data_IF_168672628509
#
_entry.id   IF_168672628509
#
_cell.length_a   1.000
_cell.length_b   1.000
_cell.length_c   1.000
_cell.angle_alpha   90.00
_cell.angle_beta   90.00
_cell.angle_gamma   90.00
#
_symmetry.space_group_name_H-M   'P 1'
#
loop_
_entity.id
_entity.type
_entity.pdbx_description
1 polymer ?
#
# COMPACT_ATOMS: atom_id res chain seq x y z
N UNK A 1 20.83 9.35 -16.48
CA UNK A 1 19.96 9.58 -14.60
C UNK A 1 18.53 8.82 -15.64
N UNK A 2 18.22 8.26 -16.74
CA UNK A 2 17.07 7.50 -17.20
C UNK A 2 16.40 6.35 -16.62
N UNK A 3 16.83 5.89 -15.56
CA UNK A 3 16.30 4.94 -14.69
C UNK A 3 15.90 4.81 -13.32
N UNK A 4 15.39 6.37 -12.51
CA UNK A 4 15.17 6.46 -11.89
C UNK A 4 13.84 5.92 -11.17
N UNK A 5 13.23 5.81 -10.30
CA UNK A 5 11.62 5.84 -9.69
C UNK A 5 11.83 6.32 -8.51
N UNK A 6 10.82 7.18 -7.93
CA UNK A 6 10.18 8.15 -7.09
C UNK A 6 9.25 7.22 -6.58
N UNK A 7 9.32 7.12 -5.04
CA UNK A 7 8.52 6.21 -4.03
C UNK A 7 8.11 7.15 -2.96
N UNK A 8 6.75 8.44 -3.05
CA UNK A 8 6.16 8.83 -2.09
C UNK A 8 5.78 7.86 -1.18
N UNK A 9 6.21 8.24 0.28
CA UNK A 9 5.38 7.31 1.19
C UNK A 9 6.60 6.40 1.72
N UNK A 10 8.00 6.10 1.39
CA UNK A 10 8.88 5.13 1.37
C UNK A 10 8.68 4.48 2.58
N UNK A 11 8.98 5.59 3.90
CA UNK A 11 9.39 5.52 5.07
C UNK A 11 7.79 4.51 5.61
N UNK A 12 6.66 4.79 4.70
CA UNK A 12 5.48 4.07 5.19
C UNK A 12 5.49 2.08 5.54
N UNK A 13 4.44 1.46 5.13
CA UNK A 13 4.32 0.25 5.75
C UNK A 13 4.58 -0.44 4.13
N UNK A 14 3.78 -0.30 3.05
CA UNK A 14 3.92 -0.82 1.83
C UNK A 14 5.10 -0.10 1.33
N UNK A 15 5.34 0.89 1.38
CA UNK A 15 6.50 1.75 0.78
C UNK A 15 7.95 1.41 1.02
N UNK A 16 7.85 0.71 2.29
CA UNK A 16 9.39 0.04 2.73
C UNK A 16 9.46 -1.58 2.39
N UNK A 17 8.21 -1.89 1.72
CA UNK A 17 8.34 -3.67 1.31
C UNK A 17 8.64 -3.21 -0.68
N UNK A 18 8.03 -1.98 -1.00
CA UNK A 18 8.36 -1.85 -2.41
C UNK A 18 9.67 -1.36 -2.57
N UNK A 19 10.12 -0.77 -1.39
CA UNK A 19 11.64 -0.25 -1.36
C UNK A 19 12.72 -1.33 -1.34
N UNK A 20 11.92 -2.21 -0.65
CA UNK A 20 13.05 -3.27 -0.39
C UNK A 20 13.35 -4.29 -1.23
N UNK A 21 11.93 -4.57 -2.07
CA UNK A 21 11.86 -5.26 -3.23
C UNK A 21 12.57 -4.47 -4.75
N UNK A 22 12.24 -3.56 -4.78
CA UNK A 22 12.70 -2.49 -5.72
C UNK A 22 14.52 -3.13 -5.75
N UNK A 23 15.30 -2.00 -4.65
CA UNK A 23 16.17 -2.15 -4.54
C UNK A 23 17.19 -3.74 -4.70
N UNK A 24 16.46 -4.59 -4.29
CA UNK A 24 16.95 -6.16 -4.28
C UNK A 24 16.68 -6.37 -5.84
N UNK A 25 15.77 -5.60 -6.41
CA UNK A 25 15.80 -6.11 -8.29
C UNK A 25 16.81 -5.94 -9.09
N UNK A 26 17.30 -4.26 -8.40
CA UNK A 26 17.75 -3.64 -8.76
C UNK A 26 19.18 -4.20 -8.52
N UNK A 27 19.81 -4.76 -7.58
CA UNK A 27 21.07 -4.79 -7.46
C UNK A 27 20.96 -6.93 -8.13
N UNK A 28 19.89 -7.35 -8.41
CA UNK A 28 20.34 -8.73 -9.18
C UNK A 28 19.73 -8.67 -10.70
N UNK A 29 20.15 -7.33 -10.87
CA UNK A 29 20.20 -7.09 -12.28
C UNK A 29 18.43 -7.08 -13.07
N UNK A 30 17.40 -7.36 -12.37
CA UNK A 30 16.07 -7.92 -13.09
C UNK A 30 15.17 -6.52 -13.06
N UNK A 31 15.44 -5.24 -12.72
CA UNK A 31 14.31 -4.29 -12.50
C UNK A 31 14.52 -3.72 -13.78
N UNK A 32 13.14 -3.59 -14.32
CA UNK A 32 13.08 -2.69 -15.98
C UNK A 32 12.02 -2.06 -15.72
N UNK A 33 12.13 -0.83 -17.11
CA UNK A 33 10.54 -0.36 -16.92
C UNK A 33 9.72 -1.02 -18.18
N UNK A 34 8.32 -0.37 -18.37
CA UNK A 34 7.71 -1.42 -19.57
C UNK A 34 8.42 -1.32 -20.93
N UNK A 35 8.90 -0.12 -21.11
CA UNK A 35 10.17 -0.44 -22.46
C UNK A 35 11.47 -0.78 -22.56
N UNK A 36 11.69 -1.79 -21.76
CA UNK A 36 12.85 -2.57 -21.55
C UNK A 36 14.14 -2.25 -20.87
N UNK A 37 13.32 -0.17 -20.47
CA UNK A 37 14.87 0.06 -20.20
C UNK A 37 15.42 -0.29 -18.69
N UNK A 38 16.58 -0.67 -18.02
CA UNK A 38 16.70 -0.97 -16.81
C UNK A 38 16.64 0.33 -15.69
N UNK A 39 15.77 0.01 -14.42
CA UNK A 39 16.07 0.61 -13.35
C UNK A 39 16.92 0.19 -12.46
N UNK A 40 17.68 1.43 -12.14
CA UNK A 40 18.89 1.69 -11.66
C UNK A 40 19.21 2.43 -10.35
N UNK A 41 18.10 3.71 -10.43
CA UNK A 41 18.04 3.94 -8.59
C UNK A 41 16.30 4.37 -8.27
N UNK A 42 16.54 3.94 -7.14
CA UNK A 42 15.33 4.74 -6.30
C UNK A 42 15.44 6.01 -5.45
N UNK A 43 14.53 6.89 -5.88
CA UNK A 43 14.36 7.85 -4.83
C UNK A 43 13.41 7.89 -3.75
N UNK A 44 13.61 7.53 -2.93
CA UNK A 44 13.14 7.16 -1.23
C UNK A 44 12.54 8.77 -0.61
N UNK A 45 10.78 9.19 -1.42
CA UNK A 45 10.54 10.32 -0.30
C UNK A 45 9.78 9.94 0.94
N UNK A 46 10.45 10.47 1.58
CA UNK A 46 9.58 10.91 3.17
C UNK A 46 9.54 11.96 3.92
N UNK A 47 7.98 12.19 4.64
CA UNK A 47 8.38 13.46 5.48
C UNK A 47 9.30 13.94 5.97
N UNK A 48 9.60 15.08 6.22
CA UNK A 48 10.50 15.67 7.50
C UNK A 48 10.23 15.14 8.66
N UNK A 49 11.69 15.30 9.36
CA UNK A 49 11.36 13.72 10.68
C UNK A 49 10.60 12.56 10.68
N UNK A 50 9.92 12.20 9.66
CA UNK A 50 9.68 11.02 9.42
C UNK A 50 10.69 10.01 10.14
N UNK A 51 10.75 8.26 10.77
CA UNK A 51 11.08 7.40 10.98
C UNK A 51 11.76 6.75 9.63
N UNK A 52 12.75 6.03 9.65
CA UNK A 52 13.54 5.22 8.49
C UNK A 52 13.66 3.83 9.26
N UNK A 53 13.16 3.75 10.40
CA UNK A 53 13.52 2.17 10.86
C UNK A 53 12.81 1.13 9.91
N UNK A 54 11.88 1.61 9.33
CA UNK A 54 11.62 0.63 7.94
C UNK A 54 12.45 0.49 7.10
N UNK A 55 13.52 1.44 6.90
CA UNK A 55 14.42 1.65 5.55
C UNK A 55 15.84 0.71 6.43
N UNK A 56 16.16 0.56 7.77
CA UNK A 56 17.45 0.35 8.50
C UNK A 56 17.89 -1.04 7.60
N UNK A 57 16.73 -1.86 7.70
CA UNK A 57 17.32 -2.83 6.80
C UNK A 57 17.57 -3.48 6.02
N UNK A 58 17.71 -2.27 4.54
CA UNK A 58 18.26 -1.70 3.42
C UNK A 58 19.10 -1.25 3.55
N UNK A 59 20.66 -2.30 3.28
CA UNK A 59 21.63 -2.33 2.99
C UNK A 59 21.82 -0.67 2.38
N UNK A 60 22.05 0.59 2.90
CA UNK A 60 22.87 1.23 1.98
C UNK A 60 23.62 1.38 0.72
N UNK A 61 23.38 2.01 -0.01
CA UNK A 61 23.97 1.85 -1.22
C UNK A 61 23.80 2.38 -2.58
N UNK A 62 24.41 2.53 -3.92
CA UNK A 62 24.81 2.96 -4.94
C UNK A 62 23.01 3.38 -5.80
N UNK A 63 22.20 2.54 -5.46
CA UNK A 63 21.46 2.20 -6.08
C UNK A 63 19.69 2.85 -5.56
N UNK A 64 20.03 3.87 -4.54
CA UNK A 64 18.77 4.54 -4.02
C UNK A 64 19.05 5.61 -3.14
N UNK A 65 18.36 6.57 -2.36
CA UNK A 65 18.62 7.88 -1.93
C UNK A 65 17.64 8.04 -1.01
N UNK A 66 17.19 8.90 -0.27
CA UNK A 66 16.56 9.75 0.88
C UNK A 66 16.12 10.96 0.56
N UNK A 67 14.96 11.78 -0.25
CA UNK A 67 14.75 13.01 -0.21
C UNK A 67 13.65 13.52 1.10
N UNK A 68 14.11 14.17 2.06
CA UNK A 68 12.76 14.42 2.82
C UNK A 68 12.43 15.87 2.49
N UNK A 69 10.99 15.25 2.14
CA UNK A 69 10.07 16.34 1.41
C UNK A 69 8.82 16.53 2.36
N UNK A 70 7.63 17.33 2.61
CA UNK A 70 6.65 17.50 2.97
C UNK A 70 5.83 17.19 1.68
N UNK A 71 5.01 16.14 1.22
CA UNK A 71 4.42 16.28 0.42
C UNK A 71 3.52 17.65 0.01
N UNK A 72 3.09 18.32 1.05
CA UNK A 72 2.06 19.51 1.03
C UNK A 72 2.64 20.60 0.41
N UNK A 73 4.20 20.46 0.55
CA UNK A 73 5.00 21.52 -0.26
C UNK A 73 5.47 20.94 -1.76
N UNK A 74 4.55 21.94 -2.00
CA UNK A 74 4.36 21.73 -3.76
C UNK A 74 5.99 22.10 -4.60
N UNK A 75 6.50 23.07 -4.17
CA UNK A 75 7.81 23.68 -4.81
C UNK A 75 8.42 23.17 -4.22
N UNK A 76 8.89 22.20 -2.70
CA UNK A 76 9.60 21.03 -2.23
C UNK A 76 10.07 19.75 -3.19
N UNK A 77 8.70 19.25 -3.86
CA UNK A 77 8.18 18.11 -4.56
C UNK A 77 8.68 18.27 -5.98
N UNK A 78 8.18 19.65 -6.72
CA UNK A 78 8.86 20.06 -7.92
C UNK A 78 10.18 19.89 -8.69
N UNK A 79 10.89 20.34 -7.12
CA UNK A 79 12.62 20.12 -7.20
C UNK A 79 13.06 19.24 -7.14
N UNK A 80 12.15 18.05 -6.16
CA UNK A 80 12.82 16.80 -6.44
C UNK A 80 12.40 16.15 -7.16
N UNK A 81 11.11 16.12 -8.15
CA UNK A 81 10.78 15.93 -9.53
C UNK A 81 11.97 16.17 -10.97
N UNK A 82 12.18 17.71 -10.71
CA UNK A 82 13.21 18.47 -11.66
C UNK A 82 14.79 18.05 -11.35
N UNK A 83 14.89 17.69 -10.23
CA UNK A 83 16.94 17.13 -10.17
C UNK A 83 16.65 15.70 -10.55
N UNK A 84 15.90 14.96 -9.85
CA UNK A 84 15.57 13.22 -9.82
C UNK A 84 14.88 12.67 -11.40
N UNK A 85 14.50 13.82 -12.39
CA UNK A 85 13.70 13.26 -13.17
C UNK A 85 13.29 11.91 -13.56
N UNK A 86 12.00 11.27 -12.74
CA UNK A 86 12.29 10.04 -12.45
C UNK A 86 11.59 9.99 -13.83
N UNK A 87 11.03 8.10 -13.79
CA UNK A 87 10.75 7.74 -14.94
C UNK A 87 8.85 7.25 -14.85
N UNK A 88 9.39 6.75 -13.43
CA UNK A 88 8.17 6.67 -12.60
C UNK A 88 7.79 6.99 -11.34
N UNK A 89 7.00 7.54 -10.82
CA UNK A 89 6.64 8.12 -9.20
C UNK A 89 5.52 7.20 -9.10
N UNK A 90 5.83 6.61 -7.77
CA UNK A 90 4.75 5.13 -6.89
C UNK A 90 4.20 6.54 -5.77
N UNK A 91 2.70 6.73 -5.96
CA UNK A 91 2.42 7.31 -5.15
C UNK A 91 1.59 6.32 -3.96
N UNK A 92 2.23 6.42 -2.67
CA UNK A 92 1.96 5.20 -1.45
C UNK A 92 1.34 6.24 -0.04
N UNK A 93 1.92 7.44 -0.27
CA UNK A 93 1.77 8.63 0.73
C UNK A 93 0.46 8.68 0.75
N UNK A 94 0.27 8.61 1.98
CA UNK A 94 -1.58 9.18 2.47
C UNK A 94 -1.16 9.80 3.95
N UNK A 95 -2.26 10.59 4.10
CA UNK A 95 -1.93 11.27 5.69
C UNK A 95 -3.13 11.23 6.37
N UNK A 96 -3.61 10.16 7.55
CA UNK A 96 -4.99 9.75 7.80
C UNK A 96 -5.09 11.27 9.00
N UNK A 97 -3.77 11.98 9.66
CA UNK A 97 -4.57 12.93 10.27
C UNK A 97 -5.08 14.21 10.29
N UNK A 98 -5.68 14.40 9.10
CA UNK A 98 -5.90 15.54 8.51
C UNK A 98 -7.46 15.20 8.48
N UNK A 99 -8.25 14.18 8.97
CA UNK A 99 -10.18 14.19 8.78
C UNK A 99 -10.12 15.04 10.24
N UNK A 100 -10.08 14.99 11.27
CA UNK A 100 -10.23 15.55 12.12
C UNK A 100 -10.66 17.19 12.04
N UNK A 101 -11.52 17.93 12.05
CA UNK A 101 -11.97 19.40 12.37
C UNK A 101 -12.03 19.96 10.91
N UNK A 102 -11.66 19.33 9.78
CA UNK A 102 -11.65 19.43 8.76
C UNK A 102 -12.60 19.70 7.93
N UNK A 103 -13.29 20.66 6.95
CA UNK A 103 -14.59 20.57 5.95
C UNK A 103 -14.07 19.62 4.81
N UNK A 104 -14.85 18.84 3.97
CA UNK A 104 -14.80 18.23 3.03
C UNK A 104 -13.77 19.33 2.16
N UNK A 105 -14.13 19.92 1.59
CA UNK A 105 -13.40 20.52 0.82
C UNK A 105 -12.11 20.82 1.23
N UNK A 106 -11.94 21.09 2.27
CA UNK A 106 -10.21 21.69 2.52
C UNK A 106 -9.80 20.27 2.47
N UNK A 107 -10.46 19.23 3.41
CA UNK A 107 -9.79 17.63 3.10
C UNK A 107 -9.27 17.01 1.40
N UNK A 108 -10.66 17.70 0.82
CA UNK A 108 -10.21 17.12 -0.86
C UNK A 108 -9.14 18.25 -1.30
N UNK A 109 -8.98 19.70 -1.37
CA UNK A 109 -7.87 20.26 -1.78
C UNK A 109 -6.16 19.89 -0.97
N UNK A 110 -6.35 19.08 0.45
CA UNK A 110 -5.02 18.72 0.93
C UNK A 110 -5.12 17.38 0.16
N UNK A 111 -5.54 16.56 0.09
CA UNK A 111 -5.15 15.50 -0.87
C UNK A 111 -4.67 15.42 -2.09
N UNK A 112 -5.79 16.26 -3.07
CA UNK A 112 -4.88 16.30 -4.04
C UNK A 112 -3.80 17.16 -3.93
N UNK A 113 -3.62 18.13 -3.59
CA UNK A 113 -2.53 18.84 -3.59
C UNK A 113 -1.55 18.47 -4.52
N UNK A 114 -1.01 17.43 -3.58
CA UNK A 114 0.51 16.23 -3.82
C UNK A 114 -0.14 15.61 -5.25
N UNK A 115 -0.95 14.60 -5.56
CA UNK A 115 -0.92 14.00 -6.54
C UNK A 115 -0.95 15.21 -7.74
N UNK A 116 -1.48 16.25 -8.07
CA UNK A 116 -1.69 17.48 -8.84
C UNK A 116 0.25 18.06 -9.16
N UNK A 117 0.66 18.03 -7.87
CA UNK A 117 2.12 18.67 -8.09
C UNK A 117 2.76 17.42 -8.48
N UNK A 118 2.58 16.13 -8.62
CA UNK A 118 3.28 15.17 -8.60
C UNK A 118 3.13 14.72 -10.83
N UNK A 119 1.65 14.85 -10.83
CA UNK A 119 1.43 14.84 -12.40
C UNK A 119 2.41 16.22 -12.95
N UNK A 120 2.12 17.14 -12.70
CA UNK A 120 2.22 18.74 -13.16
C UNK A 120 4.07 18.39 -13.27
N UNK A 121 4.61 18.01 -12.48
CA UNK A 121 6.30 17.57 -12.27
C UNK A 121 7.05 16.88 -13.16
N UNK A 122 6.15 15.53 -13.41
CA UNK A 122 6.43 14.67 -14.97
C UNK A 122 5.84 15.20 -15.85
N UNK A 123 4.88 16.48 -15.99
CA UNK A 123 5.08 16.59 -17.29
C UNK A 123 5.72 16.68 -18.58
N UNK A 124 7.18 17.55 -17.79
CA UNK A 124 7.64 17.88 -19.15
C UNK A 124 9.13 16.26 -19.17
N UNK A 125 8.81 15.23 -18.77
CA UNK A 125 9.54 14.40 -18.06
C UNK A 125 9.36 13.05 -19.27
N UNK A 126 9.98 12.55 -20.26
CA UNK A 126 9.46 11.81 -21.38
C UNK A 126 9.27 10.28 -20.77
N UNK A 127 8.18 9.54 -21.40
CA UNK A 127 7.90 8.47 -20.95
C UNK A 127 7.68 8.07 -19.67
N UNK A 128 7.41 9.22 -18.81
CA UNK A 128 7.13 9.40 -17.27
C UNK A 128 5.38 8.52 -17.23
N UNK A 129 5.58 7.67 -16.06
CA UNK A 129 4.04 7.42 -15.40
C UNK A 129 3.72 7.78 -13.99
N UNK A 130 2.48 7.82 -13.61
CA UNK A 130 2.25 7.72 -12.00
C UNK A 130 1.69 5.92 -11.58
N UNK A 131 2.07 5.54 -10.91
CA UNK A 131 1.41 4.49 -10.02
C UNK A 131 0.73 4.92 -9.04
N UNK A 132 -0.74 4.76 -9.00
CA UNK A 132 -1.09 5.44 -7.81
C UNK A 132 -1.73 4.32 -6.83
N UNK A 133 -1.75 4.86 -5.72
CA UNK A 133 -2.75 3.77 -4.55
C UNK A 133 -3.93 3.94 -4.38
N UNK A 134 -4.81 3.03 -4.54
CA UNK A 134 -6.45 2.96 -3.73
C UNK A 134 -6.71 1.64 -2.72
N UNK A 135 -7.93 1.70 -2.65
CA UNK A 135 -8.09 0.84 -1.49
C UNK A 135 -9.51 0.09 -1.46
N UNK A 136 -9.56 -1.10 -1.50
CA UNK A 136 -10.97 -1.57 -1.21
C UNK A 136 -11.72 -1.32 -0.76
N UNK A 137 -11.82 -0.55 0.56
CA UNK A 137 -12.82 0.16 1.24
C UNK A 137 -13.44 1.31 0.96
N UNK A 138 -13.08 1.35 -0.32
CA UNK A 138 -14.08 2.59 -1.79
C UNK A 138 -15.11 1.18 -2.24
N UNK A 139 -15.13 0.48 -1.96
CA UNK A 139 -16.36 -0.99 -2.57
C UNK A 139 -17.42 -0.95 -1.41
N UNK A 140 -18.43 -1.11 -2.21
CA UNK A 140 -19.38 -1.96 -1.64
C UNK A 140 -18.66 -3.16 -1.31
N UNK A 141 -20.04 -3.44 -0.20
CA UNK A 141 -19.67 -5.12 0.53
C UNK A 141 -19.74 -6.19 -0.60
N UNK A 142 -19.20 -7.40 -0.70
CA UNK A 142 -19.14 -8.47 -2.13
C UNK A 142 -18.31 -9.62 -1.89
N UNK A 143 -18.69 -10.60 -3.00
CA UNK A 143 -17.32 -11.20 -2.98
C UNK A 143 -17.18 -11.42 -4.65
N UNK A 144 -15.59 -11.74 -4.61
CA UNK A 144 -15.47 -11.50 -6.61
C UNK A 144 -15.69 -10.15 -7.08
N UNK A 145 -15.48 -9.12 -5.93
CA UNK A 145 -15.32 -7.75 -6.52
C UNK A 145 -14.32 -6.91 -7.72
N UNK A 146 -14.91 -7.38 -9.09
CA UNK A 146 -14.08 -6.75 -9.95
C UNK A 146 -14.20 -5.87 -9.96
N UNK A 147 -13.38 -4.57 -11.07
CA UNK A 147 -13.01 -2.94 -10.86
C UNK A 147 -14.19 -2.52 -11.03
N UNK A 148 -15.71 -2.89 -11.85
CA UNK A 148 -16.54 -2.67 -11.91
C UNK A 148 -17.61 -2.24 -11.02
N UNK A 149 -17.01 -3.19 -10.08
CA UNK A 149 -18.13 -3.26 -8.71
C UNK A 149 -18.34 -2.01 -8.35
N UNK A 150 -19.50 -1.53 -7.37
CA UNK A 150 -20.03 -0.27 -7.24
C UNK A 150 -19.52 0.59 -6.02
N UNK A 151 -19.39 1.51 -5.78
CA UNK A 151 -19.00 2.62 -4.77
C UNK A 151 -19.65 2.66 -4.09
N UNK A 152 -19.19 2.58 -2.51
CA UNK A 152 -20.11 2.81 -1.28
C UNK A 152 -18.83 3.33 -0.44
N UNK A 153 -18.31 4.54 -0.48
CA UNK A 153 -17.17 4.81 0.44
C UNK A 153 -17.79 4.86 1.84
N UNK A 154 -17.98 4.46 3.16
CA UNK A 154 -18.24 4.88 4.56
C UNK A 154 -17.40 5.84 5.54
N UNK A 155 -16.01 5.29 5.11
CA UNK A 155 -14.92 5.99 6.02
C UNK A 155 -14.51 7.29 5.50
N UNK A 156 -14.21 8.42 5.53
CA UNK A 156 -13.49 9.71 5.47
C UNK A 156 -12.06 8.85 4.59
N UNK A 157 -11.74 8.18 5.21
CA UNK A 157 -10.43 7.65 4.31
C UNK A 157 -10.87 7.09 2.84
N UNK A 158 -12.01 6.43 2.48
CA UNK A 158 -12.62 5.48 1.55
C UNK A 158 -12.87 6.98 0.38
N UNK A 159 -13.95 7.34 1.05
CA UNK A 159 -14.38 8.83 0.32
C UNK A 159 -12.93 9.61 -0.37
N UNK A 160 -11.87 9.86 0.42
CA UNK A 160 -10.70 10.25 -0.11
C UNK A 160 -9.90 9.54 -1.24
N UNK A 161 -10.74 8.74 -0.83
CA UNK A 161 -9.66 7.54 -1.87
C UNK A 161 -10.36 7.48 -3.11
N UNK A 162 -11.51 7.46 -3.47
CA UNK A 162 -12.98 7.59 -4.56
C UNK A 162 -12.29 8.90 -5.42
N UNK A 163 -12.18 10.12 -4.33
CA UNK A 163 -12.15 11.49 -4.81
C UNK A 163 -10.57 11.07 -5.56
N UNK A 164 -9.53 10.48 -5.20
CA UNK A 164 -8.14 10.50 -5.86
C UNK A 164 -8.25 9.61 -7.09
N UNK A 165 -8.73 8.20 -6.92
CA UNK A 165 -9.02 7.52 -7.51
C UNK A 165 -10.16 8.76 -9.34
N UNK A 166 -10.74 9.19 -9.27
CA UNK A 166 -12.08 9.85 -9.96
C UNK A 166 -11.14 10.96 -10.44
N UNK A 167 -9.81 11.54 -9.54
CA UNK A 167 -9.24 12.90 -10.10
C UNK A 167 -8.24 12.09 -11.57
N UNK A 168 -7.41 10.84 -11.51
CA UNK A 168 -6.50 10.35 -12.42
C UNK A 168 -6.64 11.03 -13.67
N UNK A 169 -8.15 10.84 -14.34
CA UNK A 169 -7.77 10.84 -15.54
C UNK A 169 -8.12 11.97 -16.33
N UNK A 170 -8.86 13.30 -15.08
CA UNK A 170 -8.63 14.84 -15.42
C UNK A 170 -6.93 15.06 -15.47
N UNK A 171 -6.23 14.37 -14.42
CA UNK A 171 -4.24 15.42 -14.51
C UNK A 171 -4.38 14.48 -15.28
N UNK A 172 -4.41 12.96 -16.37
CA UNK A 172 -3.65 13.04 -17.42
C UNK A 172 -4.29 13.67 -18.46
N UNK A 173 -4.97 14.10 -18.85
CA UNK A 173 -6.06 14.82 -19.78
C UNK A 173 -5.02 16.33 -19.61
N UNK A 174 -4.94 16.61 -18.60
CA UNK A 174 -4.13 18.28 -18.71
C UNK A 174 -2.83 18.17 -18.46
N UNK A 175 -2.22 16.95 -18.25
CA UNK A 175 -0.82 16.78 -18.17
C UNK A 175 -0.31 15.75 -19.34
N UNK A 176 -0.88 15.02 -20.10
CA UNK A 176 -0.50 13.61 -20.73
C UNK A 176 0.08 12.70 -20.25
N UNK A 177 0.47 12.95 -18.51
CA UNK A 177 1.44 11.39 -18.05
C UNK A 177 0.19 10.52 -17.85
N UNK A 178 0.56 9.53 -18.33
CA UNK A 178 -0.02 7.89 -17.95
C UNK A 178 0.08 7.79 -16.29
N UNK A 179 -1.20 7.07 -16.19
CA UNK A 179 -0.84 6.26 -14.90
C UNK A 179 -1.70 5.03 -14.79
N UNK A 180 -1.67 4.24 -13.54
CA UNK A 180 -2.27 2.83 -13.16
C UNK A 180 -2.38 2.87 -11.98
N UNK A 181 -3.65 2.71 -11.79
CA UNK A 181 -4.16 2.55 -10.05
C UNK A 181 -4.53 1.60 -9.27
N UNK A 182 -3.31 1.02 -8.65
CA UNK A 182 -3.42 -0.48 -7.53
C UNK A 182 -4.53 -0.35 -6.27
N UNK A 183 -5.98 -0.97 -6.64
CA UNK A 183 -6.78 -0.24 -5.47
C UNK A 183 -6.49 -2.11 -4.90
N UNK A 184 -5.72 -1.98 -3.39
CA UNK A 184 -5.21 -2.63 -2.53
C UNK A 184 -6.56 -2.96 -1.57
N UNK A 185 -6.33 -4.35 -1.63
CA UNK A 185 -7.20 -5.31 -0.41
C UNK A 185 -6.42 -5.50 0.79
N UNK A 186 -7.30 -6.15 1.86
CA UNK A 186 -6.34 -5.78 3.09
C UNK A 186 -5.07 -6.51 3.08
N UNK A 187 -3.78 -5.40 3.46
CA UNK A 187 -2.53 -5.74 3.60
C UNK A 187 -2.44 -5.73 4.88
N UNK A 188 -1.47 -7.18 5.35
CA UNK A 188 -0.56 -7.60 6.42
C UNK A 188 0.66 -7.74 6.23
N UNK A 189 1.63 -8.10 7.50
CA UNK A 189 2.78 -8.29 7.53
C UNK A 189 3.66 -7.85 8.11
N UNK A 190 5.07 -7.79 7.74
CA UNK A 190 6.04 -7.34 8.74
C UNK A 190 6.37 -5.67 8.24
N UNK A 191 6.36 -4.99 9.84
CA UNK A 191 6.91 -3.71 9.58
C UNK A 191 5.09 -2.68 9.63
N UNK A 192 3.88 -3.94 9.37
CA UNK A 192 3.00 -3.16 9.82
C UNK A 192 2.71 -1.83 11.14
N UNK A 193 1.31 -0.86 10.75
CA UNK A 193 0.92 -0.03 12.25
C UNK A 193 1.38 -1.36 13.53
N UNK A 194 1.58 -1.07 14.76
CA UNK A 194 1.39 -1.67 15.94
C UNK A 194 -0.17 -2.07 16.31
N UNK A 195 -0.79 -0.95 15.87
CA UNK A 195 -2.15 -0.73 16.77
C UNK A 195 -3.08 -1.95 15.44
N UNK A 196 -2.71 -2.16 14.68
CA UNK A 196 -3.65 -3.03 13.52
C UNK A 196 -3.25 -4.49 13.98
N UNK A 197 -4.30 -5.71 13.78
CA UNK A 197 -4.66 -6.55 14.12
C UNK A 197 -3.62 -7.89 14.09
N UNK A 198 -2.99 -8.05 13.57
CA UNK A 198 -1.68 -8.80 13.63
C UNK A 198 -1.08 -8.52 14.67
N UNK A 199 -0.05 -7.46 14.74
CA UNK A 199 1.09 -7.09 15.60
C UNK A 199 0.32 -6.54 17.14
N UNK A 200 -0.83 -6.40 16.91
CA UNK A 200 -1.84 -6.11 18.28
C UNK A 200 -1.68 -7.49 18.63
N UNK A 201 -2.17 -8.63 18.11
CA UNK A 201 -2.82 -10.01 18.72
C UNK A 201 -1.18 -10.42 18.84
N UNK A 202 -0.08 -10.31 17.99
CA UNK A 202 0.90 -11.32 18.91
C UNK A 202 1.73 -10.41 20.11
N UNK A 203 1.58 -9.11 20.52
CA UNK A 203 1.79 -8.67 21.27
C UNK A 203 0.89 -8.92 22.32
N UNK A 204 -0.34 -8.77 22.87
CA UNK A 204 -1.16 -9.56 23.67
C UNK A 204 -0.86 -10.71 24.26
N UNK A 205 -1.05 -11.73 23.08
CA UNK A 205 -0.67 -13.11 23.20
C UNK A 205 0.35 -13.08 23.85
N UNK A 206 1.90 -12.93 23.59
CA UNK A 206 2.97 -12.87 24.05
C UNK A 206 3.04 -12.63 25.39
N UNK A 207 2.68 -11.65 25.52
CA UNK A 207 2.31 -10.81 27.17
C UNK A 207 1.68 -11.50 28.38
N UNK A 208 0.77 -12.26 27.74
CA UNK A 208 -0.32 -13.48 28.45
C UNK A 208 -1.18 -11.99 29.04
N UNK A 209 -1.32 -11.45 27.57
CA UNK A 209 -2.61 -10.32 28.22
C UNK A 209 -3.95 -10.52 27.22
N UNK A 210 -5.28 -10.41 27.95
CA UNK A 210 -6.25 -11.04 26.83
C UNK A 210 -6.24 -9.63 25.63
N UNK A 211 -6.44 -10.58 24.69
CA UNK A 211 -6.55 -10.19 23.13
C UNK A 211 -8.02 -9.33 22.82
N UNK A 212 -8.69 -8.16 23.12
CA UNK A 212 -10.08 -7.57 22.68
C UNK A 212 -9.96 -7.47 21.28
N UNK A 213 -10.97 -8.42 20.92
CA UNK A 213 -11.54 -7.85 19.47
C UNK A 213 -13.00 -8.00 19.21
N UNK A 214 -13.61 -7.76 18.04
CA UNK A 214 -14.88 -7.30 17.50
C UNK A 214 -15.60 -9.41 17.42
N UNK A 215 -16.38 -9.44 17.17
CA UNK A 215 -17.34 -10.97 16.46
C UNK A 215 -15.97 -11.80 15.60
N UNK A 216 -15.05 -11.10 14.85
CA UNK A 216 -14.34 -11.60 13.79
C UNK A 216 -14.66 -12.24 12.67
N UNK A 217 -16.32 -12.13 12.34
CA UNK A 217 -17.24 -12.58 11.33
C UNK A 217 -16.78 -12.34 10.12
N UNK A 218 -15.89 -11.01 10.21
CA UNK A 218 -15.97 -10.43 8.88
C UNK A 218 -15.10 -10.89 7.99
N UNK A 219 -15.71 -11.23 6.66
CA UNK A 219 -14.20 -11.48 5.68
C UNK A 219 -13.93 -10.73 5.16
N UNK A 220 -12.44 -10.95 5.30
CA UNK A 220 -11.49 -9.88 4.01
C UNK A 220 -10.55 -10.83 3.50
N UNK A 221 -10.40 -10.21 2.35
CA UNK A 221 -9.10 -10.68 1.55
C UNK A 221 -7.84 -10.47 2.07
N UNK A 222 -7.28 -11.58 2.97
CA UNK A 222 -5.78 -11.17 3.33
C UNK A 222 -4.72 -10.76 2.41
N UNK A 223 -3.67 -10.32 2.45
CA UNK A 223 -2.70 -10.42 1.41
C UNK A 223 -1.03 -9.50 2.16
N UNK A 224 -0.24 -10.19 1.94
CA UNK A 224 0.99 -10.36 2.68
C UNK A 224 1.53 -9.52 1.96
N UNK A 225 2.44 -8.45 2.67
CA UNK A 225 2.82 -7.08 2.37
C UNK A 225 3.88 -6.86 1.25
N UNK A 226 4.69 -8.17 1.05
CA UNK A 226 5.94 -8.46 0.52
C UNK A 226 5.05 -9.24 -1.61
N UNK A 227 4.35 -9.74 -0.99
CA UNK A 227 3.34 -10.21 -2.16
C UNK A 227 2.82 -8.76 -2.83
N UNK A 228 1.92 -7.64 -2.07
CA UNK A 228 1.39 -6.84 -2.85
C UNK A 228 2.48 -5.61 -3.15
N UNK A 229 4.23 -5.54 -2.57
CA UNK A 229 4.91 -4.99 -3.51
C UNK A 229 5.35 -5.22 -5.14
N UNK A 230 5.05 -6.77 -5.24
CA UNK A 230 5.25 -7.22 -6.60
C UNK A 230 4.33 -6.70 -7.39
N UNK A 231 3.35 -6.60 -6.98
CA UNK A 231 2.19 -5.39 -7.79
C UNK A 231 3.14 -4.00 -8.67
N UNK A 232 3.45 -3.56 -7.66
CA UNK A 232 4.18 -2.35 -7.75
C UNK A 232 5.46 -2.47 -8.50
N UNK A 233 6.09 -3.32 -8.83
CA UNK A 233 6.93 -3.82 -9.34
C UNK A 233 6.35 -3.85 -11.09
N UNK A 234 5.44 -4.66 -11.14
CA UNK A 234 5.02 -5.57 -12.29
C UNK A 234 3.61 -4.06 -12.74
N UNK A 235 3.79 -3.26 -12.43
CA UNK A 235 3.17 -1.69 -12.46
C UNK A 235 3.64 -1.06 -13.00
N UNK A 236 4.97 -1.13 -12.93
CA UNK A 236 6.17 -0.65 -13.50
C UNK A 236 6.77 -1.30 -14.51
N UNK A 237 6.54 -2.15 -14.93
CA UNK A 237 7.41 -3.55 -15.86
C UNK A 237 5.76 -3.51 -17.16
N UNK A 238 4.55 -2.77 -16.61
CA UNK A 238 3.35 -3.03 -17.80
C UNK A 238 3.40 -2.33 -18.62
N UNK A 239 2.66 -2.53 -20.08
CA UNK A 239 2.79 -1.97 -21.44
C UNK A 239 2.19 -1.08 -21.53
N UNK A 240 1.73 -0.18 -22.10
CA UNK A 240 1.33 1.14 -22.56
C UNK A 240 -0.57 0.37 -22.20
N UNK A 241 -0.98 0.25 -23.03
CA UNK A 241 -2.60 -0.46 -22.62
C UNK A 241 -3.12 -0.82 -21.22
N UNK A 242 -1.88 -1.00 -20.31
CA UNK A 242 -2.34 -0.82 -19.18
C UNK A 242 -2.42 0.63 -18.18
N UNK A 243 -2.40 1.25 -18.93
CA UNK A 243 -2.48 2.61 -18.09
C UNK A 243 -3.96 2.94 -18.65
N UNK A 244 -4.22 3.86 -17.89
CA UNK A 244 -5.67 4.40 -17.59
C UNK A 244 -6.40 3.78 -16.83
N UNK A 245 -5.61 2.76 -16.18
CA UNK A 245 -6.52 1.53 -15.72
C UNK A 245 -6.79 1.40 -14.19
N UNK A 246 -7.85 0.44 -13.24
CA UNK A 246 -7.89 0.56 -12.22
C UNK A 246 -7.53 -1.03 -11.98
N UNK A 247 -6.45 -1.55 -10.99
CA UNK A 247 -6.69 -3.21 -11.10
C UNK A 247 -6.53 -3.05 -9.28
N UNK A 248 -7.55 -4.05 -9.17
CA UNK A 248 -7.74 -5.15 -7.57
C UNK A 248 -6.40 -5.75 -7.62
N UNK A 249 -5.75 -5.40 -6.36
CA UNK A 249 -4.54 -6.06 -6.36
C UNK A 249 -5.42 -7.00 -4.93
N UNK A 250 -5.75 -8.45 -4.80
CA UNK A 250 -6.37 -9.10 -3.85
C UNK A 250 -6.27 -10.63 -4.25
N UNK A 251 -6.15 -12.08 -3.60
CA UNK A 251 -5.88 -12.78 -3.62
C UNK A 251 -7.31 -13.51 -4.24
N UNK A 252 -8.63 -13.09 -4.19
CA UNK A 252 -9.73 -13.40 -4.54
C UNK A 252 -10.35 -14.68 -3.38
N UNK A 253 -9.47 -14.65 -2.19
CA UNK A 253 -10.21 -15.53 -1.00
C UNK A 253 -10.64 -14.83 -0.10
N UNK A 254 -11.70 -14.90 0.57
CA UNK A 254 -12.06 -14.56 1.52
C UNK A 254 -11.52 -15.82 2.94
N UNK A 255 -11.11 -15.19 4.09
CA UNK A 255 -11.18 -15.32 5.20
C UNK A 255 -11.53 -14.78 6.32
N UNK A 256 -12.34 -15.46 7.08
CA UNK A 256 -12.97 -14.39 8.54
C UNK A 256 -11.57 -14.01 9.37
N UNK A 257 -11.63 -12.48 10.25
CA UNK A 257 -10.93 -12.20 10.81
C UNK A 257 -10.57 -13.08 12.25
N UNK A 258 -11.30 -14.07 12.62
CA UNK A 258 -11.16 -14.97 13.29
C UNK A 258 -10.34 -15.67 13.02
N UNK A 259 -10.46 -17.29 11.49
CA UNK A 259 -9.28 -17.75 11.31
C UNK A 259 -8.44 -17.03 11.07
N UNK A 260 -8.07 -15.65 10.54
CA UNK A 260 -6.86 -15.12 10.44
C UNK A 260 -6.12 -15.03 12.05
N UNK A 261 -6.94 -14.49 13.32
CA UNK A 261 -6.46 -14.60 14.47
C UNK A 261 -6.27 -16.37 14.87
N UNK A 262 -6.75 -16.57 14.83
CA UNK A 262 -6.53 -17.98 14.92
C UNK A 262 -5.26 -18.46 14.61
N UNK A 263 -4.31 -18.46 13.59
CA UNK A 263 -3.10 -18.39 12.87
C UNK A 263 -2.32 -17.93 13.83
N UNK A 264 -2.40 -16.70 13.99
CA UNK A 264 -1.56 -16.17 14.95
C UNK A 264 -1.68 -16.51 16.17
N UNK A 265 -2.69 -17.26 16.86
CA UNK A 265 -2.74 -17.73 18.31
C UNK A 265 -1.68 -18.61 17.99
N UNK A 266 -1.75 -19.67 17.37
CA UNK A 266 -0.57 -21.24 17.20
C UNK A 266 0.55 -20.96 17.07
N UNK A 267 0.82 -19.68 15.96
CA UNK A 267 2.03 -19.24 16.46
C UNK A 267 3.13 -18.67 18.05
N UNK A 268 1.64 -18.12 18.73
CA UNK A 268 2.33 -17.51 20.02
C UNK A 268 1.81 -18.97 21.38
N UNK A 269 0.99 -19.90 20.88
CA UNK A 269 0.68 -20.52 21.97
C UNK A 269 -0.60 -20.22 23.04
N UNK A 270 -0.89 -19.52 22.61
CA UNK A 270 -1.97 -18.45 24.03
C UNK A 270 -3.30 -18.17 23.48
N UNK A 271 -4.18 -18.99 22.82
CA UNK A 271 -5.27 -18.96 21.81
C UNK A 271 -6.38 -18.67 22.77
N UNK A 272 -6.36 -19.08 24.07
CA UNK A 272 -7.39 -18.82 25.24
C UNK A 272 -7.77 -17.21 25.47
N UNK A 273 -6.37 -17.12 25.31
CA UNK A 273 -6.53 -15.06 25.46
C UNK A 273 -7.15 -14.20 24.61
N UNK A 274 -7.64 -15.17 23.51
CA UNK A 274 -8.24 -14.24 22.24
C UNK A 274 -9.78 -13.84 23.06
N UNK A 275 -10.43 -12.51 22.91
CA UNK A 275 -11.53 -12.25 23.74
C UNK A 275 -12.25 -11.66 22.52
N UNK A 276 -13.05 -12.78 21.69
CA UNK A 276 -13.85 -12.49 20.32
C UNK A 276 -15.23 -11.61 21.26
N UNK A 277 -16.03 -10.83 20.58
CA UNK A 277 -17.10 -9.86 20.99
C UNK A 277 -16.52 -9.05 22.48
N UNK A 278 -15.52 -9.12 22.73
CA UNK A 278 -15.34 -8.35 23.82
C UNK A 278 -14.90 -6.20 23.38
N UNK A 279 -15.23 -6.32 22.14
CA UNK A 279 -15.44 -4.99 21.64
C UNK A 279 -16.39 -5.17 20.46
N UNK A 280 -17.57 -3.82 20.49
CA UNK A 280 -18.45 -3.72 19.57
C UNK A 280 -17.89 -3.29 17.84
N UNK A 281 -18.42 -4.03 17.33
CA UNK A 281 -17.65 -3.58 15.72
C UNK A 281 -18.08 -2.44 15.33
N UNK A 282 -17.30 -1.73 14.59
CA UNK A 282 -17.91 -0.32 14.21
C UNK A 282 -19.15 -0.54 13.19
N UNK A 283 -20.09 0.30 13.07
CA UNK A 283 -21.44 0.35 12.71
C UNK A 283 -21.21 1.08 10.73
N UNK A 284 -19.82 1.19 10.65
CA UNK A 284 -19.10 1.32 9.13
C UNK A 284 -18.24 -0.27 8.84
N UNK A 285 -17.91 -1.22 9.58
CA UNK A 285 -17.72 -2.35 9.47
C UNK A 285 -18.29 -2.99 8.22
N UNK A 286 -17.23 -3.09 7.20
CA UNK A 286 -17.46 -4.25 6.10
C UNK A 286 -17.85 -5.77 6.02
N UNK A 287 -18.89 -6.16 6.06
CA UNK A 287 -19.28 -7.49 6.67
C UNK A 287 -18.48 -8.53 5.35
N UNK A 288 -18.01 -7.96 4.26
CA UNK A 288 -17.50 -8.94 3.22
C UNK A 288 -16.70 -8.16 2.47
N UNK A 289 -15.23 -8.33 1.82
CA UNK A 289 -14.55 -7.58 0.77
C UNK A 289 -13.39 -8.55 0.42
N UNK A 290 -13.77 -8.90 -0.54
CA UNK A 290 -12.72 -9.95 -1.53
C UNK A 290 -13.13 -9.64 -2.92
N UNK A 291 -11.84 -9.62 -3.31
CA UNK A 291 -11.15 -9.44 -4.44
C UNK A 291 -11.92 -10.28 -6.01
N UNK A 292 -11.64 -10.17 -7.00
CA UNK A 292 -11.99 -10.77 -8.17
C UNK A 292 -10.45 -10.53 -8.84
N UNK A 293 -9.11 -10.94 -8.78
CA UNK A 293 -7.58 -10.79 -9.34
C UNK A 293 -7.34 -10.78 -10.80
N UNK A 294 -8.49 -11.43 -11.28
CA UNK A 294 -8.56 -11.79 -13.08
C UNK A 294 -7.97 -10.83 -13.82
N UNK A 295 -8.37 -9.24 -13.75
CA UNK A 295 -7.67 -8.41 -14.46
C UNK A 295 -5.99 -8.30 -13.90
N UNK A 296 -5.53 -8.10 -12.72
CA UNK A 296 -4.47 -8.01 -12.57
C UNK A 296 -3.61 -9.10 -13.24
N UNK A 297 -4.00 -10.14 -12.77
CA UNK A 297 -3.43 -11.46 -13.51
C UNK A 297 -3.37 -11.43 -14.83
N UNK A 298 -4.12 -11.39 -15.97
CA UNK A 298 -4.02 -10.96 -17.55
C UNK A 298 -3.46 -9.60 -17.90
N UNK A 299 -3.79 -8.59 -17.32
CA UNK A 299 -3.02 -7.31 -17.99
C UNK A 299 -1.78 -6.82 -17.15
N UNK A 300 -1.33 -7.57 -15.95
CA UNK A 300 -0.12 -6.95 -14.83
C UNK A 300 0.45 -8.01 -14.86
N UNK A 301 0.34 -9.46 -14.85
CA UNK A 301 0.88 -10.45 -14.93
C UNK A 301 0.67 -10.86 -13.23
N UNK A 302 -0.06 -9.97 -12.24
CA UNK A 302 0.38 -10.65 -10.92
C UNK A 302 -0.59 -11.59 -10.82
N UNK A 303 0.91 -12.54 -9.64
CA UNK A 303 -0.08 -13.87 -9.59
C UNK A 303 -0.80 -13.93 -8.07
N UNK A 304 -1.54 -14.10 -7.57
CA UNK A 304 -1.84 -13.91 -5.65
C UNK A 304 -1.25 -15.26 -5.25
N UNK A 305 -0.51 -15.03 -3.72
CA UNK A 305 -0.23 -16.04 -3.21
C UNK A 305 -1.36 -16.58 -2.39
N UNK A 306 -1.38 -17.99 -2.61
CA UNK A 306 -2.48 -18.56 -2.00
C UNK A 306 -2.37 -19.22 -0.83
N UNK A 307 -0.97 -19.55 -0.53
CA UNK A 307 -0.71 -19.67 0.98
C UNK A 307 -0.73 -18.69 2.24
N UNK A 308 -2.13 -18.42 2.77
CA UNK A 308 -2.46 -17.33 3.38
C UNK A 308 -1.38 -17.83 5.11
N UNK A 309 -1.86 -19.29 5.14
CA UNK A 309 -1.75 -19.71 6.29
C UNK A 309 0.03 -19.81 6.50
N UNK A 310 0.60 -20.04 5.87
CA UNK A 310 2.77 -19.88 5.59
C UNK A 310 2.67 -18.40 5.77
N UNK A 311 2.39 -17.45 5.07
CA UNK A 311 2.30 -15.72 5.09
C UNK A 311 2.02 -15.57 6.78
N UNK A 312 0.87 -15.65 7.10
CA UNK A 312 0.20 -15.18 8.71
C UNK A 312 1.78 -15.67 9.55
N UNK A 313 1.63 -17.04 9.56
CA UNK A 313 2.70 -17.28 10.22
C UNK A 313 3.84 -16.59 9.97
N UNK A 314 4.50 -16.50 9.29
CA UNK A 314 5.72 -15.77 8.93
C UNK A 314 5.79 -14.52 9.46
N UNK A 315 4.90 -13.44 9.24
CA UNK A 315 4.58 -12.31 9.68
C UNK A 315 4.49 -12.51 11.35
N UNK A 316 3.52 -13.16 11.83
CA UNK A 316 3.29 -13.33 13.29
C UNK A 316 4.85 -13.97 13.86
N UNK A 317 5.64 -14.67 13.34
CA UNK A 317 6.72 -14.83 14.01
C UNK A 317 7.78 -13.61 13.70
N UNK A 318 8.17 -13.20 12.83
CA UNK A 318 8.85 -11.74 12.46
C UNK A 318 8.46 -10.52 14.09
N UNK A 319 7.20 -10.71 13.87
CA UNK A 319 6.47 -9.90 15.09
C UNK A 319 6.82 -10.01 16.28
N UNK A 320 6.43 -11.75 16.80
CA UNK A 320 7.62 -12.15 18.17
C UNK A 320 8.48 -11.89 18.58
N UNK A 321 9.31 -12.20 17.63
CA UNK A 321 11.18 -11.95 17.51
C UNK A 321 11.02 -10.04 17.96
N UNK A 322 10.46 -9.36 17.87
CA UNK A 322 10.25 -7.96 17.64
C UNK A 322 9.87 -7.43 19.30
N UNK A 323 8.96 -7.98 19.54
CA UNK A 323 8.34 -8.09 20.62
C UNK A 323 9.20 -8.39 21.81
N UNK A 324 9.89 -9.26 21.67
CA UNK A 324 10.78 -10.48 22.46
C UNK A 324 11.89 -9.40 22.57
N UNK A 325 12.66 -8.28 21.48
CA UNK A 325 13.62 -7.61 21.69
C UNK A 325 13.33 -6.40 22.16
N UNK A 326 12.30 -6.05 22.66
CA UNK A 326 11.66 -4.57 23.25
C UNK A 326 11.13 -3.61 22.43
N UNK A 327 10.20 -3.81 21.19
CA UNK A 327 9.45 -3.18 20.38
C UNK A 327 7.50 -3.17 20.65
#
# INVERSE_FOLDING_TARGET
MDGTVLVMGAGGFIGSAVLRLLVSSIRAGRAVFWDGRPLTDVCAVVRPGGSLERLEEIALGDCWGVERVDMFDRSALQDVLRRRRPKAALHLAFDPSGFAGQTEMERRARHLAPLEALFEGLRDIPASRVVHTSSAWVLAPGDRLGEGAPLQPHLEYAKTKVLLDESLPALHQRTGVPWINLRLFNVFGKYENKDRLLPYLVRCLDQGVPAQVSHGYQIRDFNDVDTIAQAYQLALQAPEDACGKIFHIGSGRGTSVREFASIIAEVTGNAHLIRFDAIRSSEQDIPRLVSDPRRAERELGWTPVYDLEQRVRSAAQWWLQRVRAGL
#
